data_IF_779969779012
#
_entry.id   IF_779969779012
#
_cell.length_a   1.000
_cell.length_b   1.000
_cell.length_c   1.000
_cell.angle_alpha   90.00
_cell.angle_beta   90.00
_cell.angle_gamma   90.00
#
_symmetry.space_group_name_H-M   'P 1'
#
loop_
_entity.id
_entity.type
_entity.pdbx_description
1 polymer ?
#
# COMPACT_ATOMS: atom_id res chain seq x y z
N UNK A 1 -19.29 1.33 34.27
CA UNK A 1 -20.19 -0.11 32.87
C UNK A 1 -18.44 -0.28 32.81
N UNK A 2 -18.42 -1.89 33.53
CA UNK A 2 -17.47 -2.98 33.16
C UNK A 2 -18.33 -3.49 31.66
N UNK A 3 -17.29 -3.17 30.49
CA UNK A 3 -17.34 -3.42 29.52
C UNK A 3 -16.99 -5.23 29.49
N UNK A 4 -17.69 -5.91 28.90
CA UNK A 4 -17.42 -7.53 28.53
C UNK A 4 -15.86 -7.57 28.23
N UNK A 5 -15.37 -8.63 28.82
CA UNK A 5 -14.13 -8.54 28.62
C UNK A 5 -13.86 -9.02 27.12
N UNK A 6 -13.37 -8.21 26.02
CA UNK A 6 -13.10 -8.49 25.06
C UNK A 6 -11.96 -10.21 24.81
N UNK A 7 -13.22 -10.88 23.50
CA UNK A 7 -12.51 -12.38 23.53
C UNK A 7 -11.37 -11.24 22.01
N UNK A 8 -10.01 -11.95 22.99
CA UNK A 8 -8.97 -11.55 21.95
C UNK A 8 -8.68 -12.76 20.68
N UNK A 9 -8.97 -13.89 20.99
CA UNK A 9 -9.02 -15.01 19.86
C UNK A 9 -9.77 -14.51 18.70
N UNK A 10 -11.21 -14.06 19.39
CA UNK A 10 -11.91 -13.79 18.10
C UNK A 10 -11.48 -12.79 17.39
N UNK A 11 -11.30 -11.85 18.11
CA UNK A 11 -10.61 -10.27 17.61
C UNK A 11 -8.78 -10.70 16.80
N UNK A 12 -8.65 -11.93 17.04
CA UNK A 12 -7.09 -11.90 15.74
C UNK A 12 -7.89 -13.30 14.97
N UNK A 13 -8.56 -13.54 14.63
CA UNK A 13 -9.16 -14.38 14.05
C UNK A 13 -10.13 -13.18 13.04
N UNK A 14 -11.07 -12.49 13.36
CA UNK A 14 -11.30 -11.09 12.76
C UNK A 14 -9.99 -10.36 11.95
N UNK A 15 -9.27 -10.08 12.53
CA UNK A 15 -8.12 -9.40 11.70
C UNK A 15 -7.32 -10.57 10.61
N UNK A 16 -7.33 -11.53 10.89
CA UNK A 16 -7.05 -12.44 9.89
C UNK A 16 -7.81 -12.50 8.71
N UNK A 17 -8.61 -12.47 8.85
CA UNK A 17 -9.32 -13.21 7.53
C UNK A 17 -9.47 -11.14 6.94
N UNK A 18 -9.67 -10.61 7.43
CA UNK A 18 -9.95 -8.67 6.79
C UNK A 18 -8.15 -8.69 6.14
N UNK A 19 -7.24 -9.15 6.62
CA UNK A 19 -6.28 -8.81 6.03
C UNK A 19 -5.25 -10.21 4.82
N UNK A 20 -6.12 -11.10 4.81
CA UNK A 20 -5.40 -12.66 4.36
C UNK A 20 -4.19 -12.82 4.42
N UNK A 21 -4.20 -12.30 5.83
CA UNK A 21 -2.44 -13.26 6.48
C UNK A 21 -2.69 -13.01 7.97
N UNK A 22 -2.12 -14.03 8.40
CA UNK A 22 -1.35 -14.50 10.24
C UNK A 22 -1.71 -12.61 11.27
N UNK A 23 -3.04 -12.46 12.12
CA UNK A 23 -2.31 -11.23 12.64
C UNK A 23 -2.41 -11.54 13.75
N UNK A 24 -2.13 -10.46 14.93
CA UNK A 24 -2.00 -10.72 16.49
C UNK A 24 -2.81 -9.59 16.70
N UNK A 25 -3.70 -9.66 17.64
CA UNK A 25 -4.36 -8.77 19.00
C UNK A 25 -4.04 -9.20 20.26
N UNK A 26 -3.97 -8.07 20.65
CA UNK A 26 -3.52 -8.42 22.10
C UNK A 26 -2.80 -7.43 22.84
N UNK A 27 -2.59 -7.20 24.09
CA UNK A 27 -1.58 -6.26 25.03
C UNK A 27 -0.35 -6.28 24.79
N UNK A 28 0.73 -7.31 24.07
CA UNK A 28 1.39 -7.75 23.63
C UNK A 28 2.14 -6.57 22.80
N UNK A 29 1.14 -6.32 21.68
CA UNK A 29 1.50 -5.60 20.75
C UNK A 29 1.61 -4.12 21.18
N UNK A 30 0.62 -3.65 22.26
CA UNK A 30 1.32 -2.19 23.21
C UNK A 30 2.53 -2.48 23.89
N UNK A 31 3.27 -3.83 24.34
CA UNK A 31 4.27 -3.87 24.82
C UNK A 31 5.06 -3.80 23.60
N UNK A 32 5.07 -3.44 22.45
CA UNK A 32 6.18 -3.33 21.69
C UNK A 32 6.72 -4.98 21.06
N UNK A 33 5.54 -5.82 21.01
CA UNK A 33 5.38 -7.35 20.28
C UNK A 33 4.79 -7.64 19.43
N UNK A 34 4.72 -6.40 18.65
CA UNK A 34 4.06 -6.02 17.40
C UNK A 34 3.94 -7.37 16.40
N UNK A 35 4.76 -8.40 16.68
CA UNK A 35 4.23 -9.64 15.48
C UNK A 35 5.28 -8.97 14.03
N UNK A 36 5.75 -8.03 14.49
CA UNK A 36 6.50 -7.00 12.86
C UNK A 36 7.49 -8.26 12.50
N UNK A 37 8.20 -8.62 11.38
CA UNK A 37 9.28 -9.02 10.87
C UNK A 37 10.38 -8.79 11.64
N UNK A 38 10.72 -7.56 12.31
CA UNK A 38 11.79 -7.47 12.83
C UNK A 38 11.98 -7.64 14.28
N UNK A 39 10.47 -7.91 14.95
CA UNK A 39 10.21 -7.64 16.40
C UNK A 39 11.05 -9.04 16.89
N UNK A 40 11.19 -9.97 16.47
CA UNK A 40 12.17 -11.17 16.69
C UNK A 40 13.25 -11.66 16.92
N UNK A 41 14.40 -10.50 16.07
CA UNK A 41 15.20 -10.40 15.70
C UNK A 41 16.18 -10.79 16.46
N UNK A 42 17.11 -11.40 16.80
CA UNK A 42 17.90 -11.74 17.61
C UNK A 42 19.03 -10.65 17.82
N UNK A 43 19.71 -9.97 19.64
CA UNK A 43 20.24 -8.86 19.61
C UNK A 43 21.36 -8.85 19.23
N UNK A 44 22.13 -9.92 18.62
CA UNK A 44 23.61 -9.48 17.96
C UNK A 44 23.90 -9.99 16.93
N UNK A 45 22.58 -9.91 16.16
CA UNK A 45 22.44 -9.79 14.21
C UNK A 45 23.09 -8.67 14.22
N UNK A 46 23.85 -9.24 12.83
CA UNK A 46 24.09 -7.92 12.00
C UNK A 46 23.17 -7.27 11.34
N UNK A 47 22.89 -6.28 10.66
CA UNK A 47 22.39 -5.44 10.51
C UNK A 47 22.68 -4.95 9.01
N UNK A 48 21.53 -4.93 8.07
CA UNK A 48 22.34 -4.45 6.56
C UNK A 48 21.05 -3.27 5.90
N UNK A 49 21.52 -2.54 5.49
CA UNK A 49 21.02 -1.26 5.13
C UNK A 49 21.64 -0.94 3.67
N UNK A 50 20.83 -0.23 2.84
CA UNK A 50 21.16 -0.33 1.43
C UNK A 50 21.35 0.98 1.31
N UNK A 51 22.57 1.72 0.09
CA UNK A 51 22.00 2.66 -0.89
C UNK A 51 21.71 2.08 -2.11
N UNK A 52 21.63 3.06 -2.99
CA UNK A 52 21.43 2.68 -4.29
C UNK A 52 21.72 2.21 -4.90
N UNK A 53 22.70 1.05 -4.79
CA UNK A 53 23.71 0.55 -5.53
C UNK A 53 23.88 -0.74 -4.97
N UNK A 54 24.15 -0.89 -3.45
CA UNK A 54 24.60 -2.33 -2.79
C UNK A 54 23.88 -1.70 -1.18
N UNK A 55 24.32 -3.06 -0.76
CA UNK A 55 23.69 -3.69 0.85
C UNK A 55 24.98 -3.22 1.75
N UNK A 56 24.81 -2.39 2.83
CA UNK A 56 26.25 -2.42 3.92
C UNK A 56 25.77 -2.80 4.95
N UNK A 57 26.56 -4.14 5.47
CA UNK A 57 26.11 -4.62 6.49
C UNK A 57 27.59 -4.81 7.59
N UNK A 58 26.83 -4.13 9.31
CA UNK A 58 27.75 -3.82 10.14
C UNK A 58 27.32 -4.33 11.80
N UNK A 59 27.40 -4.21 12.41
CA UNK A 59 26.90 -4.60 13.92
C UNK A 59 26.13 -3.88 14.53
N UNK A 60 26.14 -2.75 14.16
CA UNK A 60 24.77 -1.81 14.56
C UNK A 60 24.16 -1.08 13.32
N UNK A 61 22.70 -0.56 13.25
CA UNK A 61 22.30 -0.13 12.52
C UNK A 61 22.91 1.35 11.86
N UNK A 62 23.49 1.78 13.12
CA UNK A 62 24.37 3.09 12.97
C UNK A 62 25.44 2.86 12.28
N UNK A 63 26.16 2.53 12.40
CA UNK A 63 27.64 1.92 11.81
C UNK A 63 27.54 1.89 10.52
N UNK A 64 26.02 0.98 9.86
CA UNK A 64 25.55 0.41 8.99
C UNK A 64 25.34 1.52 8.00
N UNK A 65 24.42 2.52 8.42
CA UNK A 65 23.89 3.66 8.18
C UNK A 65 25.39 4.93 7.64
N UNK A 66 26.09 5.00 8.51
CA UNK A 66 27.07 5.32 8.43
C UNK A 66 27.86 5.32 7.22
N UNK A 67 28.49 3.99 7.21
CA UNK A 67 29.07 3.36 6.14
C UNK A 67 28.49 3.64 4.80
N UNK A 68 27.19 2.94 4.53
CA UNK A 68 26.04 3.88 3.42
C UNK A 68 26.06 5.52 3.34
N UNK A 69 26.70 6.00 3.92
CA UNK A 69 26.62 7.22 3.80
C UNK A 69 25.38 8.06 3.62
N UNK A 70 24.26 7.53 3.69
CA UNK A 70 23.01 7.92 3.90
C UNK A 70 22.26 9.03 4.64
N UNK A 71 22.23 10.03 3.59
CA UNK A 71 21.77 11.49 3.68
C UNK A 71 20.25 11.30 3.64
N UNK A 72 19.45 12.08 4.40
CA UNK A 72 17.96 11.65 4.35
C UNK A 72 17.50 12.76 3.27
N UNK A 73 16.54 12.55 2.70
CA UNK A 73 16.26 13.27 1.35
C UNK A 73 15.66 14.53 2.05
N UNK A 74 15.85 15.73 1.65
CA UNK A 74 15.12 16.84 1.92
C UNK A 74 13.41 16.84 1.05
N UNK A 75 12.87 17.61 1.95
CA UNK A 75 11.42 18.04 1.20
C UNK A 75 11.52 19.11 0.19
N UNK A 76 10.84 18.47 -1.06
CA UNK A 76 10.83 19.08 -2.48
C UNK A 76 9.81 20.42 -2.37
N UNK A 77 9.77 20.88 -2.90
CA UNK A 77 8.44 21.70 -3.52
C UNK A 77 7.63 21.77 -5.06
N UNK A 78 8.16 20.19 -5.47
CA UNK A 78 7.30 19.67 -6.35
C UNK A 78 6.11 19.79 -5.70
N UNK A 79 4.87 19.74 -6.80
CA UNK A 79 3.77 19.49 -6.53
C UNK A 79 3.58 18.15 -7.42
N UNK A 80 2.86 17.29 -6.74
CA UNK A 80 1.98 15.61 -7.17
C UNK A 80 0.98 16.26 -8.69
N UNK A 81 1.39 15.44 -9.70
CA UNK A 81 0.72 15.49 -10.85
C UNK A 81 0.91 14.38 -11.51
N UNK A 82 -0.85 13.99 -12.51
CA UNK A 82 -0.74 13.29 -12.60
C UNK A 82 0.28 13.02 -14.00
N UNK A 83 0.99 11.67 -14.17
CA UNK A 83 2.08 11.64 -15.22
C UNK A 83 1.51 11.36 -16.80
N UNK A 84 0.26 10.97 -16.82
CA UNK A 84 -0.22 10.50 -18.08
C UNK A 84 -1.01 11.63 -19.03
N UNK A 85 -0.88 11.40 -19.66
CA UNK A 85 -2.03 12.74 -20.84
C UNK A 85 -3.15 11.78 -21.01
N UNK A 86 -4.14 12.90 -21.29
CA UNK A 86 -5.11 12.93 -21.59
C UNK A 86 -5.44 11.55 -22.83
N UNK A 87 -5.93 10.46 -23.20
CA UNK A 87 -5.85 10.10 -24.66
C UNK A 87 -6.73 11.28 -25.09
N UNK A 88 -6.53 11.35 -26.43
CA UNK A 88 -6.88 12.47 -27.68
C UNK A 88 -8.81 11.51 -27.84
N UNK A 89 -9.58 12.65 -27.87
CA UNK A 89 -11.14 12.01 -28.45
C UNK A 89 -12.43 13.20 -27.54
N UNK A 90 -13.05 12.75 -27.68
CA UNK A 90 -14.64 13.96 -27.41
C UNK A 90 -15.29 12.49 -26.07
N UNK A 91 -14.86 12.36 -25.13
CA UNK A 91 -15.01 12.08 -23.55
C UNK A 91 -16.31 12.14 -23.35
N UNK A 92 -17.09 11.71 -22.30
CA UNK A 92 -17.90 11.71 -21.43
C UNK A 92 -18.36 12.07 -20.06
N UNK A 93 -16.72 11.52 -19.60
CA UNK A 93 -16.28 11.32 -18.53
C UNK A 93 -14.78 11.27 -18.79
N UNK A 94 -13.91 11.93 -17.78
CA UNK A 94 -12.58 11.44 -17.76
C UNK A 94 -11.34 11.40 -16.88
N UNK A 95 -10.73 10.46 -16.40
CA UNK A 95 -9.91 10.09 -15.20
C UNK A 95 -8.34 10.56 -15.23
N UNK A 96 -7.84 11.27 -14.35
CA UNK A 96 -6.74 10.73 -14.47
C UNK A 96 -6.10 11.10 -12.94
N UNK A 97 -5.00 10.38 -12.49
CA UNK A 97 -4.45 9.80 -11.23
C UNK A 97 -2.65 10.06 -10.72
N UNK A 98 -2.45 10.47 -9.89
CA UNK A 98 -1.12 10.43 -9.63
C UNK A 98 -0.42 8.86 -9.19
N UNK A 99 0.92 9.28 -9.06
CA UNK A 99 1.44 7.92 -8.63
C UNK A 99 0.92 8.24 -6.70
N UNK A 100 0.71 6.88 -6.10
CA UNK A 100 0.09 6.75 -5.12
C UNK A 100 1.03 5.88 -4.19
N UNK A 101 1.74 6.10 -3.01
CA UNK A 101 2.40 5.31 -2.06
C UNK A 101 1.42 4.10 -1.41
N UNK A 102 1.75 3.47 -0.93
CA UNK A 102 0.78 2.29 0.09
C UNK A 102 0.75 2.83 1.66
N UNK A 103 2.07 3.14 1.81
CA UNK A 103 2.09 4.30 2.82
C UNK A 103 1.56 2.91 4.52
N UNK A 104 2.17 1.74 3.87
CA UNK A 104 2.25 0.99 4.90
C UNK A 104 3.35 1.34 6.47
N UNK A 105 2.22 0.73 7.76
CA UNK A 105 3.17 1.20 8.99
C UNK A 105 4.56 0.79 9.01
N UNK A 106 4.78 -1.03 9.32
CA UNK A 106 6.26 -1.23 8.92
C UNK A 106 6.77 -0.72 7.71
N UNK A 107 8.08 -0.23 7.67
CA UNK A 107 8.97 -0.51 6.18
C UNK A 107 9.09 -2.23 5.87
N UNK A 108 9.70 -2.14 4.76
CA UNK A 108 10.40 -3.89 4.68
C UNK A 108 11.36 -4.21 5.25
N UNK A 109 11.26 -5.37 6.47
CA UNK A 109 12.24 -5.64 7.26
C UNK A 109 11.85 -7.54 7.42
N UNK A 110 13.53 -8.15 6.90
CA UNK A 110 13.57 -9.57 7.27
C UNK A 110 15.18 -9.59 8.20
N UNK A 111 14.75 -10.88 8.74
CA UNK A 111 16.26 -11.41 9.13
C UNK A 111 16.05 -12.71 8.76
N UNK A 112 17.62 -13.35 9.00
CA UNK A 112 17.70 -14.89 8.51
C UNK A 112 18.48 -15.22 9.45
N UNK A 113 18.72 -16.24 9.88
CA UNK A 113 19.94 -17.54 10.95
C UNK A 113 20.40 -18.16 9.21
N UNK A 114 21.67 -18.02 9.29
CA UNK A 114 22.40 -18.94 7.86
C UNK A 114 21.92 -19.98 7.80
N UNK A 115 21.74 -20.81 8.43
CA UNK A 115 20.69 -22.37 7.89
C UNK A 115 19.21 -22.49 8.36
N UNK A 116 18.10 -21.24 8.28
CA UNK A 116 16.76 -21.44 8.39
C UNK A 116 16.55 -20.68 7.15
N UNK A 117 15.17 -20.21 7.27
CA UNK A 117 14.27 -19.77 6.49
C UNK A 117 13.85 -18.27 6.94
N UNK A 118 14.13 -17.04 6.36
CA UNK A 118 14.19 -15.71 6.90
C UNK A 118 12.45 -15.62 7.16
N UNK A 119 12.40 -14.56 8.15
CA UNK A 119 11.64 -13.87 8.82
C UNK A 119 10.34 -13.52 7.30
N UNK A 120 9.26 -13.87 7.55
CA UNK A 120 8.26 -12.93 6.56
C UNK A 120 8.02 -11.69 6.74
N UNK A 121 8.71 -10.86 5.71
CA UNK A 121 8.47 -9.46 5.67
C UNK A 121 7.08 -9.09 5.94
N UNK A 122 5.92 -9.35 5.18
CA UNK A 122 4.09 -9.14 5.30
C UNK A 122 3.68 -9.12 7.19
N UNK A 123 4.30 -10.20 7.74
CA UNK A 123 3.94 -11.22 8.94
C UNK A 123 2.99 -10.27 9.61
N UNK A 124 2.92 -9.52 11.13
CA UNK A 124 1.61 -8.51 11.35
C UNK A 124 1.67 -7.02 10.90
N UNK A 125 0.63 -6.35 10.71
CA UNK A 125 0.44 -5.30 10.31
C UNK A 125 0.14 -4.93 8.86
N UNK A 126 0.52 -5.75 8.13
CA UNK A 126 -0.13 -5.71 6.48
C UNK A 126 0.61 -4.47 5.58
N UNK A 127 0.44 -4.64 4.62
CA UNK A 127 1.38 -3.88 3.52
C UNK A 127 0.62 -3.32 2.63
N UNK A 128 -0.56 -3.29 2.36
CA UNK A 128 -1.97 -2.99 1.29
C UNK A 128 -1.32 -3.80 -0.17
N UNK A 129 -0.40 -5.01 -0.18
CA UNK A 129 0.62 -5.55 -1.55
C UNK A 129 1.77 -4.92 -1.49
N UNK A 130 2.13 -3.53 -0.95
CA UNK A 130 3.12 -2.98 -1.08
C UNK A 130 4.75 -3.83 -0.75
N UNK A 131 4.79 -5.42 0.01
CA UNK A 131 5.91 -5.94 0.60
C UNK A 131 5.88 -7.13 -0.78
N UNK A 132 5.07 -7.67 -1.17
CA UNK A 132 4.10 -8.92 -2.31
C UNK A 132 6.25 -8.45 -3.10
N UNK A 133 6.40 -7.68 -3.28
CA UNK A 133 8.06 -7.63 -4.19
C UNK A 133 9.18 -7.71 -3.71
N UNK A 134 8.96 -7.61 -1.93
CA UNK A 134 10.27 -7.08 -1.38
C UNK A 134 11.32 -7.99 -1.64
N UNK A 135 13.01 -7.52 -1.47
CA UNK A 135 13.69 -8.11 -1.41
C UNK A 135 14.69 -8.68 -0.32
N UNK A 136 14.17 -8.14 0.68
CA UNK A 136 14.69 -8.11 2.01
C UNK A 136 15.05 -9.48 2.45
N UNK A 137 13.35 -10.43 1.90
CA UNK A 137 13.96 -11.94 2.59
C UNK A 137 14.58 -12.79 1.86
N UNK A 138 15.58 -12.27 0.38
CA UNK A 138 16.46 -12.77 -0.24
C UNK A 138 17.70 -12.66 0.40
N UNK A 139 17.88 -11.56 0.08
CA UNK A 139 19.40 -10.73 0.48
C UNK A 139 19.22 -10.91 2.00
N UNK A 140 18.30 -11.08 2.92
CA UNK A 140 18.71 -11.93 4.33
C UNK A 140 19.35 -12.82 4.43
N UNK A 141 18.63 -14.14 3.97
CA UNK A 141 19.22 -14.72 3.49
C UNK A 141 20.55 -14.97 2.25
N UNK A 142 20.84 -14.19 1.55
CA UNK A 142 22.19 -14.48 1.04
C UNK A 142 23.36 -13.82 2.20
N UNK A 143 22.80 -12.63 3.03
CA UNK A 143 24.14 -11.96 3.63
C UNK A 143 24.11 -12.94 5.01
N UNK A 144 23.60 -13.75 4.93
CA UNK A 144 23.30 -14.12 6.44
C UNK A 144 24.50 -15.81 6.53
N UNK A 145 23.96 -15.98 5.26
CA UNK A 145 25.03 -17.28 4.78
C UNK A 145 26.35 -16.91 4.37
N UNK A 146 26.19 -15.72 3.56
CA UNK A 146 27.86 -15.32 3.64
C UNK A 146 28.91 -14.80 4.35
N UNK A 147 27.91 -14.08 5.54
CA UNK A 147 28.72 -13.73 7.26
C UNK A 147 28.74 -14.80 8.05
N UNK A 148 28.13 -16.16 8.16
CA UNK A 148 28.09 -17.49 8.72
C UNK A 148 27.26 -16.55 10.12
N UNK A 149 26.60 -15.69 10.01
CA UNK A 149 25.83 -14.77 11.11
C UNK A 149 24.61 -14.50 11.14
N UNK A 150 23.97 -14.58 11.87
CA UNK A 150 22.34 -13.78 11.67
C UNK A 150 22.07 -12.61 11.13
N UNK A 151 21.66 -12.16 9.89
CA UNK A 151 21.16 -10.99 9.34
C UNK A 151 19.95 -10.14 9.49
N UNK A 152 19.87 -9.11 9.88
CA UNK A 152 18.79 -8.36 9.56
C UNK A 152 18.77 -7.20 8.50
N UNK A 153 17.89 -7.35 7.62
CA UNK A 153 17.79 -6.68 6.90
C UNK A 153 16.68 -5.49 6.58
N UNK A 154 17.28 -3.83 6.85
CA UNK A 154 16.16 -3.15 6.55
C UNK A 154 16.42 -1.68 5.92
N UNK A 155 15.10 -2.00 5.17
CA UNK A 155 14.53 -0.73 4.10
C UNK A 155 14.33 0.70 5.32
N UNK A 156 14.50 1.75 4.96
CA UNK A 156 14.33 2.89 5.35
C UNK A 156 12.79 3.15 4.83
N UNK A 157 12.20 4.45 5.25
CA UNK A 157 10.91 4.78 4.28
C UNK A 157 11.48 5.16 3.05
N UNK A 158 12.44 5.90 3.17
CA UNK A 158 13.20 6.04 1.55
C UNK A 158 13.39 5.19 0.86
N UNK A 159 13.61 4.14 1.29
CA UNK A 159 13.95 2.61 -0.12
C UNK A 159 12.54 2.61 0.22
N UNK A 160 11.45 2.23 0.91
CA UNK A 160 10.45 1.82 0.44
C UNK A 160 9.47 2.79 -0.51
N UNK A 161 9.66 4.45 -0.55
CA UNK A 161 9.08 5.01 -1.63
C UNK A 161 9.42 4.74 -2.88
N UNK A 162 11.34 4.40 -2.71
CA UNK A 162 12.20 4.68 -4.01
C UNK A 162 12.21 3.10 -4.71
N UNK A 163 12.27 2.13 -4.31
CA UNK A 163 11.88 0.75 -4.81
C UNK A 163 10.46 -0.27 -4.03
N UNK A 164 9.65 0.46 -3.26
CA UNK A 164 8.50 -0.28 -3.71
C UNK A 164 7.17 0.20 -4.41
N UNK A 165 7.11 -1.17 -4.31
CA UNK A 165 5.99 -0.85 -5.47
C UNK A 165 4.68 0.60 -5.26
N UNK A 166 4.15 0.93 -6.43
CA UNK A 166 3.17 2.19 -6.22
C UNK A 166 1.72 1.41 -7.03
N UNK A 167 0.96 1.76 -6.64
CA UNK A 167 -0.54 1.97 -7.51
C UNK A 167 0.12 3.01 -9.15
N UNK A 168 -0.65 2.26 -9.60
CA UNK A 168 -0.49 2.62 -11.08
C UNK A 168 -0.82 4.06 -11.70
N UNK A 169 -0.42 5.32 -11.83
CA UNK A 169 -1.34 6.29 -12.41
C UNK A 169 -1.97 5.56 -13.88
N UNK A 170 -3.34 6.02 -13.72
CA UNK A 170 -4.31 5.84 -15.29
C UNK A 170 -4.64 7.21 -15.80
N UNK A 171 -4.86 7.55 -16.92
CA UNK A 171 -5.56 8.57 -17.60
C UNK A 171 -6.84 7.68 -18.42
N UNK A 172 -7.34 8.61 -18.41
CA UNK A 172 -9.13 7.41 -18.55
C UNK A 172 -9.53 8.66 -19.60
N UNK A 173 -10.38 8.24 -20.72
CA UNK A 173 -11.28 8.68 -21.13
C UNK A 173 -12.91 7.98 -21.98
N UNK A 174 -13.77 7.74 -21.76
CA UNK A 174 -14.75 6.98 -21.77
C UNK A 174 -16.35 7.89 -22.39
N UNK A 175 -16.67 7.39 -22.97
CA UNK A 175 -18.03 7.68 -23.70
C UNK A 175 -19.16 6.97 -22.98
N UNK A 176 -20.05 7.83 -23.31
CA UNK A 176 -21.61 7.60 -22.64
C UNK A 176 -21.99 6.46 -22.85
N UNK A 177 -21.36 5.13 -23.73
CA UNK A 177 -21.80 4.01 -24.20
C UNK A 177 -20.73 2.81 -23.25
N UNK A 178 -19.97 3.43 -22.39
CA UNK A 178 -19.06 2.78 -21.90
C UNK A 178 -17.94 2.30 -22.67
N UNK A 179 -17.75 2.71 -23.98
CA UNK A 179 -16.30 2.36 -24.60
C UNK A 179 -15.00 3.93 -24.31
N UNK A 180 -14.25 3.71 -24.81
CA UNK A 180 -13.10 4.85 -24.71
C UNK A 180 -11.49 3.69 -24.40
N UNK A 181 -11.00 4.74 -24.21
CA UNK A 181 -9.53 4.50 -23.46
C UNK A 181 -8.67 4.50 -22.08
N UNK A 182 -8.49 3.01 -21.80
CA UNK A 182 -7.60 3.15 -20.15
C UNK A 182 -6.90 3.04 -19.96
N UNK A 183 -5.92 4.33 -20.68
CA UNK A 183 -4.68 4.38 -20.47
C UNK A 183 -3.75 4.25 -19.08
N UNK A 184 -2.52 3.39 -18.98
CA UNK A 184 -2.21 3.02 -17.54
C UNK A 184 -0.43 3.12 -17.54
N UNK A 185 -0.11 3.44 -16.40
CA UNK A 185 1.84 3.21 -16.99
C UNK A 185 1.20 1.47 -16.84
N UNK A 186 2.81 0.79 -17.69
CA UNK A 186 2.98 -0.18 -17.64
C UNK A 186 2.83 -1.24 -16.18
N UNK A 187 1.63 -2.05 -15.40
CA UNK A 187 2.05 -2.90 -14.97
C UNK A 187 1.63 -4.50 -14.93
N UNK A 188 2.34 -5.34 -14.51
CA UNK A 188 2.02 -6.67 -14.94
C UNK A 188 0.64 -7.51 -14.55
N UNK A 189 -0.05 -8.29 -15.08
CA UNK A 189 -1.48 -8.47 -14.90
C UNK A 189 -2.62 -7.54 -14.72
N UNK A 190 -2.02 -6.00 -14.51
CA UNK A 190 -3.23 -5.27 -14.25
C UNK A 190 -4.80 -5.49 -15.52
N UNK A 191 -4.43 -5.89 -16.62
CA UNK A 191 -4.99 -6.11 -17.69
C UNK A 191 -6.65 -6.81 -17.04
N UNK A 192 -6.15 -7.96 -16.43
CA UNK A 192 -7.02 -9.27 -16.12
C UNK A 192 -8.01 -8.90 -15.16
N UNK A 193 -7.82 -7.33 -14.35
CA UNK A 193 -8.22 -6.82 -13.50
C UNK A 193 -9.45 -5.54 -14.06
N UNK A 194 -9.08 -5.11 -15.10
CA UNK A 194 -9.78 -4.20 -15.60
C UNK A 194 -10.73 -4.21 -16.64
N UNK A 195 -10.27 -5.27 -17.91
CA UNK A 195 -11.02 -5.84 -18.89
C UNK A 195 -12.15 -6.78 -18.37
N UNK A 196 -12.41 -7.14 -17.70
CA UNK A 196 -13.39 -8.38 -17.11
C UNK A 196 -14.99 -6.63 -16.74
N UNK A 197 -14.52 -5.73 -16.42
CA UNK A 197 -15.44 -4.50 -15.52
C UNK A 197 -15.83 -3.44 -16.81
N UNK A 198 -14.51 -3.46 -17.96
CA UNK A 198 -14.64 -2.48 -19.20
C UNK A 198 -14.47 -3.23 -20.08
N UNK A 199 -15.28 -3.82 -20.97
CA UNK A 199 -15.42 -4.58 -22.09
C UNK A 199 -15.16 -4.05 -23.11
N UNK A 200 -15.40 -2.91 -23.20
CA UNK A 200 -16.04 -2.29 -24.31
C UNK A 200 -14.46 -0.82 -24.72
N UNK A 201 -13.78 -0.72 -23.44
CA UNK A 201 -12.78 0.21 -23.37
C UNK A 201 -10.90 -0.91 -23.83
N UNK A 202 -10.84 0.23 -24.95
CA UNK A 202 -9.43 -0.31 -24.96
C UNK A 202 -8.37 -0.31 -24.02
N UNK A 203 -6.96 -1.16 -23.45
CA UNK A 203 -6.47 -1.23 -22.31
C UNK A 203 -5.10 -1.08 -23.22
N UNK A 204 -4.46 0.51 -22.48
CA UNK A 204 -3.48 1.11 -23.43
C UNK A 204 -1.69 0.81 -22.30
N UNK A 205 -1.11 0.02 -22.35
CA UNK A 205 -0.03 -0.01 -21.02
C UNK A 205 0.86 1.05 -21.92
N UNK A 206 1.26 2.09 -21.24
CA UNK A 206 2.60 2.82 -21.35
C UNK A 206 4.01 2.65 -21.00
N UNK A 207 5.18 2.68 -20.85
CA UNK A 207 5.76 2.75 -20.39
C UNK A 207 6.91 4.06 -19.95
N UNK A 208 6.49 4.69 -18.77
CA UNK A 208 7.29 5.85 -18.05
C UNK A 208 8.37 5.92 -17.34
N UNK A 209 8.87 6.86 -17.05
CA UNK A 209 9.87 6.64 -16.05
C UNK A 209 9.01 7.52 -14.75
N UNK A 210 9.69 6.54 -13.85
CA UNK A 210 8.61 6.51 -12.51
C UNK A 210 8.81 5.04 -11.67
N UNK A 211 8.09 5.47 -10.49
CA UNK A 211 8.64 3.78 -9.18
C UNK A 211 8.21 2.94 -10.00
N UNK A 212 8.42 1.83 -9.53
CA UNK A 212 8.08 0.55 -9.85
C UNK A 212 6.61 0.68 -9.40
N UNK A 213 5.28 -0.23 -10.25
CA UNK A 213 4.22 -0.32 -10.22
C UNK A 213 3.84 -1.74 -9.76
N UNK A 214 2.79 -2.30 -9.12
CA UNK A 214 2.25 -3.96 -9.17
C UNK A 214 0.63 -3.53 -9.09
N UNK A 215 -0.06 -4.90 -9.50
CA UNK A 215 -0.98 -5.12 -9.76
C UNK A 215 -1.42 -5.62 -8.30
N UNK A 216 -0.98 -5.93 -7.36
CA UNK A 216 -1.23 -6.54 -6.09
C UNK A 216 -1.32 -5.58 -5.00
N UNK A 217 -1.43 -4.29 -5.53
CA UNK A 217 -1.74 -2.94 -4.49
C UNK A 217 -2.97 -3.05 -4.35
N UNK A 218 -3.28 -2.53 -2.93
CA UNK A 218 -5.05 -3.01 -2.78
C UNK A 218 -5.58 -2.33 -3.93
N UNK A 219 -6.99 -2.46 -4.38
CA UNK A 219 -7.66 -2.06 -5.54
C UNK A 219 -7.29 -1.28 -6.73
N UNK A 220 -5.60 -2.00 -6.76
CA UNK A 220 -5.13 -1.04 -8.54
C UNK A 220 -5.54 -1.52 -9.68
N UNK A 221 -6.33 -0.84 -10.40
CA UNK A 221 -7.23 -1.23 -11.56
C UNK A 221 -8.41 -0.98 -11.38
N UNK A 222 -8.87 -2.00 -10.72
CA UNK A 222 -10.46 -2.26 -10.59
C UNK A 222 -11.00 -1.07 -9.85
N UNK A 223 -10.80 -0.35 -8.54
CA UNK A 223 -11.05 0.59 -7.98
C UNK A 223 -11.48 1.82 -8.66
N UNK A 224 -10.25 2.37 -9.49
CA UNK A 224 -10.29 2.87 -10.60
C UNK A 224 -11.56 3.07 -11.73
N UNK A 225 -12.38 2.05 -12.01
CA UNK A 225 -12.98 1.45 -12.88
C UNK A 225 -14.22 1.68 -12.60
N UNK A 226 -14.31 1.19 -11.27
CA UNK A 226 -15.83 1.55 -10.78
C UNK A 226 -15.29 2.61 -10.16
N UNK A 227 -15.15 3.89 -10.05
CA UNK A 227 -15.17 5.21 -9.86
C UNK A 227 -15.76 5.68 -11.34
N UNK A 228 -15.06 5.00 -12.28
CA UNK A 228 -15.93 5.90 -13.78
C UNK A 228 -17.23 4.87 -14.06
N UNK A 229 -17.37 4.21 -13.68
CA UNK A 229 -19.25 3.16 -13.67
C UNK A 229 -19.73 4.23 -12.94
N UNK A 230 -19.19 4.32 -11.86
CA UNK A 230 -20.23 5.90 -10.81
C UNK A 230 -20.34 6.91 -11.57
N UNK A 231 -19.40 7.52 -12.01
CA UNK A 231 -18.94 8.56 -12.54
C UNK A 231 -20.22 8.49 -13.93
N UNK A 232 -20.25 7.30 -15.11
CA UNK A 232 -20.79 7.72 -16.08
C UNK A 232 -22.56 7.07 -15.57
N UNK A 233 -22.72 6.35 -14.65
CA UNK A 233 -24.10 6.16 -14.20
C UNK A 233 -24.71 7.35 -13.37
N UNK A 234 -23.66 8.27 -13.00
CA UNK A 234 -24.00 9.75 -12.16
C UNK A 234 -24.58 8.80 -10.73
N UNK A 235 -24.18 7.61 -10.45
CA UNK A 235 -24.60 7.12 -9.03
C UNK A 235 -23.37 5.80 -8.46
N UNK A 236 -23.39 6.64 -7.06
CA UNK A 236 -22.55 5.75 -6.43
C UNK A 236 -23.47 4.70 -5.45
N UNK A 237 -22.81 3.31 -6.12
CA UNK A 237 -23.54 2.16 -5.67
C UNK A 237 -23.05 1.25 -4.96
N UNK A 238 -23.59 -0.21 -4.27
CA UNK A 238 -22.29 -1.08 -4.11
C UNK A 238 -21.50 -1.64 -4.86
N UNK A 239 -20.35 -1.63 -4.31
CA UNK A 239 -19.50 -2.32 -5.37
C UNK A 239 -18.96 -3.45 -4.81
N UNK A 240 -18.53 -4.51 -5.25
CA UNK A 240 -18.79 -6.09 -4.72
C UNK A 240 -16.59 -5.75 -4.96
N UNK A 241 -15.83 -6.46 -4.20
CA UNK A 241 -14.65 -6.49 -4.07
C UNK A 241 -14.14 -8.01 -4.63
N UNK A 242 -13.31 -8.41 -5.66
CA UNK A 242 -13.01 -10.27 -6.13
C UNK A 242 -13.28 -10.81 -4.81
N UNK A 243 -13.35 -10.62 -3.25
CA UNK A 243 -13.33 -11.57 -2.50
C UNK A 243 -14.78 -11.62 -1.92
N UNK A 244 -15.80 -11.01 -2.94
CA UNK A 244 -17.00 -11.10 -2.44
C UNK A 244 -17.72 -10.31 -1.83
N UNK A 245 -17.16 -9.45 -0.77
CA UNK A 245 -17.76 -8.64 0.31
C UNK A 245 -18.40 -7.56 -0.52
N UNK A 246 -19.22 -6.60 -0.19
CA UNK A 246 -19.50 -5.71 -0.97
C UNK A 246 -19.60 -4.30 0.14
N UNK A 247 -19.65 -3.07 -0.38
CA UNK A 247 -19.77 -2.00 0.34
C UNK A 247 -20.34 -0.90 -0.42
N UNK A 248 -21.16 0.42 0.44
CA UNK A 248 -20.98 1.39 -0.63
C UNK A 248 -21.01 2.72 0.43
N UNK A 249 -20.38 3.60 0.18
CA UNK A 249 -20.17 5.13 1.06
C UNK A 249 -20.88 6.12 0.40
N UNK A 250 -21.31 6.72 1.38
CA UNK A 250 -22.00 8.33 1.26
C UNK A 250 -21.45 8.82 2.13
N UNK A 251 -21.47 10.43 1.24
CA UNK A 251 -20.36 11.47 2.30
C UNK A 251 -21.19 12.73 2.19
N UNK A 252 -21.73 13.11 3.56
CA UNK A 252 -22.93 14.35 4.07
C UNK A 252 -22.67 15.02 5.08
N UNK A 253 -22.37 16.19 5.50
CA UNK A 253 -21.71 17.08 6.57
C UNK A 253 -20.87 16.64 7.16
N UNK A 254 -19.55 15.99 6.51
CA UNK A 254 -18.25 15.73 7.63
C UNK A 254 -18.51 14.47 7.60
N UNK A 255 -19.64 13.36 7.53
CA UNK A 255 -19.88 12.33 7.99
C UNK A 255 -19.47 11.21 6.82
N UNK A 256 -19.58 9.87 6.71
CA UNK A 256 -18.79 9.11 6.02
C UNK A 256 -19.46 8.23 6.18
N UNK A 257 -20.95 7.63 5.82
CA UNK A 257 -21.66 6.60 6.15
C UNK A 257 -21.05 5.19 5.36
N UNK A 258 -20.77 4.27 5.78
CA UNK A 258 -20.40 3.45 5.01
C UNK A 258 -21.31 2.16 5.67
N UNK A 259 -21.74 1.24 4.34
CA UNK A 259 -23.01 0.24 4.38
C UNK A 259 -22.17 -1.20 3.97
N UNK A 260 -21.65 -2.39 4.91
CA UNK A 260 -20.86 -3.09 4.23
C UNK A 260 -21.43 -4.60 4.14
N UNK A 261 -21.67 -5.41 3.49
CA UNK A 261 -22.01 -7.04 2.89
C UNK A 261 -21.18 -7.52 3.26
N UNK A 262 -20.35 -7.88 4.76
CA UNK A 262 -19.00 -8.92 4.50
C UNK A 262 -19.91 -10.42 5.92
N UNK A 263 -20.96 -10.46 5.78
CA UNK A 263 -21.18 -11.82 6.98
C UNK A 263 -21.56 -11.63 7.90
N UNK A 264 -21.62 -12.42 9.46
CA UNK A 264 -21.38 -11.85 10.78
C UNK A 264 -19.89 -11.38 11.29
N UNK A 265 -19.53 -10.31 11.68
CA UNK A 265 -18.46 -10.57 12.35
C UNK A 265 -18.15 -11.19 13.54
N UNK A 266 -16.74 -12.14 13.68
CA UNK A 266 -16.66 -12.72 14.88
C UNK A 266 -16.47 -11.61 15.93
N UNK A 267 -15.48 -10.31 15.58
CA UNK A 267 -15.67 -9.34 16.39
C UNK A 267 -15.70 -8.06 15.99
N UNK A 268 -17.02 -7.43 16.59
CA UNK A 268 -17.20 -5.92 16.30
C UNK A 268 -16.04 -4.38 16.26
N UNK A 269 -15.62 -4.96 17.22
CA UNK A 269 -14.76 -4.08 17.46
C UNK A 269 -13.70 -3.73 16.06
N UNK A 270 -12.55 -4.98 16.13
CA UNK A 270 -12.20 -5.26 14.51
C UNK A 270 -12.86 -4.97 13.39
N UNK A 271 -13.88 -5.46 13.31
CA UNK A 271 -14.90 -5.23 11.49
C UNK A 271 -15.04 -3.86 11.72
N UNK A 272 -15.32 -2.78 12.95
CA UNK A 272 -15.13 -1.32 12.36
C UNK A 272 -13.82 -1.11 12.43
N UNK A 273 -12.66 -1.21 13.21
CA UNK A 273 -11.43 -0.55 12.71
C UNK A 273 -11.26 -0.94 11.45
N UNK A 274 -11.56 -1.97 10.53
CA UNK A 274 -10.97 -2.27 9.13
C UNK A 274 -12.15 -1.34 8.16
N UNK A 275 -13.17 -1.31 8.54
CA UNK A 275 -14.30 -0.47 7.92
C UNK A 275 -13.57 0.80 7.85
N UNK A 276 -13.19 1.11 9.23
CA UNK A 276 -12.64 2.81 9.37
C UNK A 276 -11.20 2.98 8.68
N UNK A 277 -10.80 2.21 8.53
CA UNK A 277 -9.44 1.94 8.12
C UNK A 277 -9.15 2.55 6.31
N UNK A 278 -10.66 1.49 6.06
CA UNK A 278 -10.74 1.35 4.44
C UNK A 278 -11.07 2.88 4.07
N UNK A 279 -12.23 3.26 4.94
CA UNK A 279 -12.71 4.40 4.36
C UNK A 279 -11.99 5.53 4.61
N UNK A 280 -10.94 5.62 5.39
CA UNK A 280 -9.97 6.76 5.87
C UNK A 280 -9.17 6.82 4.42
N UNK A 281 -8.24 5.57 4.10
CA UNK A 281 -7.37 5.51 3.14
C UNK A 281 -8.01 5.61 1.41
N UNK A 282 -9.35 5.17 1.41
CA UNK A 282 -10.06 5.76 0.27
C UNK A 282 -10.39 7.05 -0.07
N UNK A 283 -10.76 8.06 1.22
CA UNK A 283 -11.10 9.37 1.11
C UNK A 283 -9.88 10.23 1.13
N UNK A 284 -8.90 9.54 1.60
CA UNK A 284 -7.62 10.62 1.60
C UNK A 284 -6.60 10.38 0.20
N UNK A 285 -7.45 8.77 -0.46
CA UNK A 285 -6.62 8.57 -1.85
C UNK A 285 -7.20 9.85 -2.76
N UNK A 286 -8.56 9.88 -2.74
CA UNK A 286 -9.04 10.39 -3.68
C UNK A 286 -9.21 12.18 -3.54
N UNK A 287 -8.77 12.28 -2.28
CA UNK A 287 -8.95 14.03 -1.67
C UNK A 287 -7.82 14.65 -1.63
N UNK A 288 -6.41 13.91 -1.34
CA UNK A 288 -4.93 14.61 -1.25
C UNK A 288 -4.12 13.92 -1.51
N UNK A 289 -3.83 12.51 -1.72
CA UNK A 289 -2.64 11.51 -1.83
C UNK A 289 -2.13 11.65 -3.21
N UNK A 290 -0.94 11.82 -3.35
CA UNK A 290 0.09 11.68 -4.46
C UNK A 290 1.37 11.93 -4.35
N UNK A 291 2.09 11.60 -5.19
CA UNK A 291 4.07 11.54 -4.92
C UNK A 291 4.21 12.42 -6.25
N UNK A 292 5.05 13.23 -6.11
CA UNK A 292 6.24 14.20 -6.94
C UNK A 292 6.71 13.39 -7.72
N UNK A 293 6.85 13.12 -8.45
CA UNK A 293 7.87 12.21 -9.47
C UNK A 293 8.13 13.05 -10.45
N UNK A 294 9.44 13.66 -10.61
CA UNK A 294 10.31 13.96 -12.60
C UNK A 294 9.98 13.55 -13.29
N UNK A 295 10.53 13.92 -13.86
CA UNK A 295 11.25 13.49 -15.61
C UNK A 295 12.07 12.76 -15.83
N UNK A 296 12.45 12.27 -14.66
CA UNK A 296 13.67 11.19 -14.85
C UNK A 296 12.92 10.09 -13.89
N UNK A 297 12.23 9.85 -13.63
CA UNK A 297 10.93 9.55 -12.60
C UNK A 297 11.53 9.07 -11.10
N UNK A 298 12.24 10.13 -10.75
CA UNK A 298 12.75 9.65 -9.15
C UNK A 298 11.67 10.50 -8.93
N UNK A 299 11.30 10.05 -6.90
CA UNK A 299 10.44 10.45 -6.37
C UNK A 299 10.87 11.41 -5.58
N UNK A 300 10.18 12.61 -5.22
CA UNK A 300 10.55 13.47 -4.14
C UNK A 300 9.77 13.60 -2.80
N UNK A 301 8.94 12.98 -2.74
CA UNK A 301 8.34 13.37 -1.09
C UNK A 301 8.64 11.48 -0.61
N UNK A 302 9.32 11.93 0.32
CA UNK A 302 10.32 10.72 1.04
C UNK A 302 9.93 10.63 2.47
N UNK A 303 8.82 11.22 3.01
CA UNK A 303 8.17 11.18 4.26
C UNK A 303 6.93 10.62 4.33
N UNK A 304 6.28 10.25 5.21
CA UNK A 304 4.83 9.34 5.09
C UNK A 304 3.94 11.07 5.22
N UNK A 305 4.60 12.34 6.43
CA UNK A 305 4.01 13.27 6.00
C UNK A 305 3.75 14.38 4.41
N UNK A 306 4.63 13.81 3.66
CA UNK A 306 4.69 14.09 2.35
C UNK A 306 3.75 13.30 1.15
N UNK A 307 3.00 12.55 1.69
CA UNK A 307 2.12 11.44 0.79
C UNK A 307 0.73 12.14 0.69
N UNK A 308 0.62 12.72 1.11
CA UNK A 308 -0.99 13.76 1.34
C UNK A 308 -1.81 12.84 1.96
N UNK A 309 -1.18 11.52 2.66
CA UNK A 309 -2.19 10.86 3.74
C UNK A 309 -2.81 11.99 4.85
N UNK A 310 -4.28 11.71 4.89
CA UNK A 310 -4.77 12.67 5.83
C UNK A 310 -4.76 11.99 7.33
N UNK A 311 -4.42 12.82 8.70
CA UNK A 311 -4.50 12.61 9.79
C UNK A 311 -5.91 12.31 9.72
N UNK A 312 -6.29 11.27 11.06
CA UNK A 312 -7.41 10.90 11.49
C UNK A 312 -8.27 12.16 11.85
N UNK A 313 -7.64 13.38 12.06
CA UNK A 313 -8.55 14.43 12.81
C UNK A 313 -8.66 15.34 11.78
N UNK A 314 -8.45 15.43 10.32
CA UNK A 314 -8.70 15.65 9.43
C UNK A 314 -9.78 14.87 8.46
N UNK A 315 -10.00 14.12 8.81
CA UNK A 315 -10.78 13.29 8.17
C UNK A 315 -12.15 13.16 8.28
N UNK A 316 -13.07 13.48 8.01
CA UNK A 316 -14.35 13.40 8.21
C UNK A 316 -15.21 12.33 9.39
N UNK A 317 -16.03 12.57 10.51
CA UNK A 317 -16.37 10.94 10.95
C UNK A 317 -16.91 10.22 9.68
N UNK A 318 -15.96 8.32 10.67
CA UNK A 318 -16.80 7.13 9.94
C UNK A 318 -17.54 6.47 10.80
#
# INVERSE_FOLDING_TARGET
>A
MEFPSRDLELATRQATLESDTPQIVGPQVVLGQGGFADDDAPENALVAVRDQSQWYVADSLHQARELAGKVQGRRSSLEPRPPLELPEGDWALTLRTCWVEPAYLETDASWCNPQDEPADPVANGGAFGGKIASDVTDVARELAQANDRVVRVLWSREDTVRHGPKRPPVSVGLRADGSGIFRLARTDHIDERIRPLLPKCEIEQVTIPGPPTSSAIRGAGWAEVEMLRAGLSGQAGWVTAPSGASAKATIANELISVEVRAGSPLDWVMFRSYCIGAAHMAYSWVTSEGLSVDQNGDVHDLTIRSFGVLRSSDTPEI
#
